data_IF_842293269076
#
_entry.id   IF_842293269076
#
_cell.length_a   1.000
_cell.length_b   1.000
_cell.length_c   1.000
_cell.angle_alpha   90.00
_cell.angle_beta   90.00
_cell.angle_gamma   90.00
#
_symmetry.space_group_name_H-M   'P 1'
#
loop_
_entity.id
_entity.type
_entity.pdbx_description
1 polymer ?
#
# COMPACT_ATOMS: atom_id res chain seq x y z
N UNK A 1 -9.53 -3.51 12.22
CA UNK A 1 -8.94 -4.50 11.48
C UNK A 1 -7.43 -3.47 11.13
N UNK A 2 -6.15 -4.74 11.33
CA UNK A 2 -5.47 -3.79 11.01
C UNK A 2 -5.15 -3.92 9.95
N UNK A 3 -4.00 -3.21 9.47
CA UNK A 3 -3.48 -3.17 8.11
C UNK A 3 -3.25 -4.64 7.34
N UNK A 4 -2.63 -5.55 8.43
CA UNK A 4 -1.98 -6.81 8.11
C UNK A 4 -3.27 -7.40 7.78
N UNK A 5 -4.58 -7.43 8.77
CA UNK A 5 -5.73 -8.02 8.79
C UNK A 5 -6.79 -8.15 7.60
N UNK A 6 -6.01 -6.72 7.20
CA UNK A 6 -7.51 -6.32 5.61
C UNK A 6 -6.35 -6.57 4.56
N UNK A 7 -5.29 -6.61 4.41
CA UNK A 7 -4.71 -7.23 2.92
C UNK A 7 -4.78 -8.72 2.99
N UNK A 8 -4.56 -9.50 4.28
CA UNK A 8 -5.09 -11.05 4.54
C UNK A 8 -6.81 -11.21 3.74
N UNK A 9 -7.49 -10.56 4.55
CA UNK A 9 -9.13 -10.30 4.02
C UNK A 9 -8.62 -10.37 2.26
N UNK A 10 -8.25 -9.69 2.22
CA UNK A 10 -8.44 -8.80 0.71
C UNK A 10 -7.87 -10.02 -0.59
N UNK A 11 -6.64 -10.24 -0.08
CA UNK A 11 -6.30 -11.33 -0.53
C UNK A 11 -7.40 -12.78 -0.78
N UNK A 12 -7.65 -13.01 0.43
CA UNK A 12 -7.98 -14.22 0.22
C UNK A 12 -9.50 -14.03 -0.12
N UNK A 13 -10.22 -13.40 -0.21
CA UNK A 13 -11.57 -12.79 -0.60
C UNK A 13 -11.42 -12.84 -2.00
N UNK A 14 -10.40 -12.15 -2.65
CA UNK A 14 -10.49 -12.04 -3.95
C UNK A 14 -9.65 -13.41 -5.18
N UNK A 15 -8.81 -14.25 -4.19
CA UNK A 15 -8.17 -15.31 -4.47
C UNK A 15 -6.97 -15.02 -5.08
N UNK A 16 -6.49 -13.62 -4.36
CA UNK A 16 -5.32 -13.15 -5.45
C UNK A 16 -4.18 -13.51 -4.36
N UNK A 17 -2.76 -13.98 -5.01
CA UNK A 17 -1.89 -14.13 -4.51
C UNK A 17 -0.59 -12.88 -4.80
N UNK A 18 0.06 -12.33 -4.17
CA UNK A 18 1.25 -12.00 -4.66
C UNK A 18 2.17 -12.06 -5.37
N UNK A 19 2.17 -11.86 -6.73
CA UNK A 19 3.28 -12.41 -7.48
C UNK A 19 4.86 -11.86 -7.67
N UNK A 20 5.65 -12.86 -7.44
CA UNK A 20 6.45 -12.45 -7.06
C UNK A 20 7.56 -12.05 -8.16
N UNK A 21 7.67 -12.59 -9.67
CA UNK A 21 7.95 -12.36 -10.72
C UNK A 21 7.59 -10.91 -10.81
N UNK A 22 6.71 -10.30 -10.55
CA UNK A 22 6.50 -8.99 -10.79
C UNK A 22 6.60 -8.04 -9.73
N UNK A 23 7.51 -8.39 -9.07
CA UNK A 23 8.27 -7.78 -7.43
C UNK A 23 6.85 -7.40 -6.75
N UNK A 24 5.67 -7.87 -6.45
CA UNK A 24 4.48 -7.47 -5.56
C UNK A 24 4.99 -7.25 -3.98
N UNK A 25 5.07 -7.45 -3.47
CA UNK A 25 4.92 -7.10 -1.85
C UNK A 25 4.30 -5.86 -1.22
N UNK A 26 3.28 -5.88 -0.55
CA UNK A 26 2.09 -5.21 -0.05
C UNK A 26 2.73 -4.22 1.11
N UNK A 27 2.42 -3.31 1.48
CA UNK A 27 2.78 -2.62 2.98
C UNK A 27 1.84 -2.97 4.01
N UNK A 28 2.79 -3.50 4.89
CA UNK A 28 1.18 -4.06 6.01
C UNK A 28 1.65 -3.35 7.69
N UNK A 29 2.88 -2.01 7.51
CA UNK A 29 2.96 -1.52 8.71
C UNK A 29 2.79 -0.01 8.77
N UNK A 30 2.31 0.28 9.41
CA UNK A 30 1.63 1.64 9.75
C UNK A 30 2.56 3.14 9.56
N UNK A 31 3.91 2.89 10.41
CA UNK A 31 4.69 3.30 10.69
C UNK A 31 5.79 3.75 9.57
N UNK A 32 5.42 2.56 8.88
CA UNK A 32 6.36 2.59 7.61
C UNK A 32 5.85 3.48 6.31
N UNK A 33 4.33 3.52 6.41
CA UNK A 33 3.26 4.17 5.75
C UNK A 33 3.51 6.06 5.98
N UNK A 34 3.58 6.14 7.33
CA UNK A 34 3.68 7.49 7.75
C UNK A 34 5.04 8.23 7.57
N UNK A 35 6.10 7.15 7.53
CA UNK A 35 7.49 8.04 7.36
C UNK A 35 7.59 8.49 5.74
N UNK A 36 6.97 6.92 4.85
CA UNK A 36 6.70 7.49 3.09
C UNK A 36 6.35 9.10 2.98
N UNK A 37 5.25 9.21 3.50
CA UNK A 37 4.04 10.04 3.50
C UNK A 37 4.97 11.73 4.14
N UNK A 38 5.56 11.37 5.07
CA UNK A 38 6.36 12.48 5.94
C UNK A 38 7.13 12.85 4.91
N UNK A 39 8.02 11.87 4.82
CA UNK A 39 9.11 12.06 3.54
C UNK A 39 9.39 12.57 2.40
N UNK A 40 8.17 12.52 1.56
CA UNK A 40 7.34 12.41 0.62
C UNK A 40 7.28 14.03 0.60
N UNK A 41 7.28 14.87 1.42
CA UNK A 41 6.94 16.42 2.05
C UNK A 41 5.88 16.79 0.94
N UNK A 42 5.05 16.02 0.36
CA UNK A 42 3.63 16.95 -0.01
C UNK A 42 2.87 17.19 0.31
N UNK A 43 1.96 18.43 -0.32
CA UNK A 43 1.32 19.12 0.47
C UNK A 43 -0.28 19.34 -0.91
N UNK A 44 -1.36 20.33 -0.50
CA UNK A 44 -2.49 19.99 -1.02
C UNK A 44 -2.41 20.50 -2.18
N UNK A 45 -1.54 21.02 -3.08
CA UNK A 45 -1.22 21.75 -4.45
C UNK A 45 -0.62 20.78 -5.54
N UNK A 46 0.17 19.56 -4.45
CA UNK A 46 0.88 18.79 -5.41
C UNK A 46 0.20 17.37 -5.97
N UNK A 47 0.33 17.58 -7.25
CA UNK A 47 -0.09 16.59 -7.67
C UNK A 47 0.84 15.20 -7.83
N UNK A 48 0.21 13.88 -6.98
CA UNK A 48 0.76 13.02 -6.91
C UNK A 48 0.67 11.62 -7.91
N UNK A 49 1.81 11.20 -8.23
CA UNK A 49 1.98 9.35 -8.97
C UNK A 49 2.22 8.78 -8.52
N UNK A 50 0.97 7.71 -8.22
CA UNK A 50 1.55 6.42 -7.71
C UNK A 50 1.70 5.43 -8.66
N UNK A 51 3.06 4.89 -8.32
CA UNK A 51 3.45 3.42 -9.42
C UNK A 51 3.76 2.42 -8.78
N UNK A 52 2.07 1.44 -9.17
CA UNK A 52 2.12 -0.14 -8.45
C UNK A 52 1.55 0.25 -6.83
N UNK A 53 0.42 1.13 -6.92
CA UNK A 53 -0.72 1.14 -5.77
C UNK A 53 -0.50 -0.64 -4.78
N UNK A 54 -0.65 -1.46 -5.30
CA UNK A 54 -0.66 -2.63 -4.82
C UNK A 54 -2.19 -2.73 -4.33
N UNK A 55 -2.83 -2.69 -3.39
CA UNK A 55 -4.19 -2.92 -2.88
C UNK A 55 -4.62 -1.59 -2.18
N UNK A 56 -3.77 -0.29 -2.69
CA UNK A 56 -4.22 0.86 -2.25
C UNK A 56 -4.07 1.47 -0.94
N UNK A 57 -3.00 0.98 -0.21
CA UNK A 57 -2.83 0.99 0.98
C UNK A 57 -2.09 2.21 1.36
N UNK A 58 -1.24 2.50 0.56
CA UNK A 58 -0.72 3.93 0.51
C UNK A 58 -1.29 4.95 0.00
N UNK A 59 -2.55 4.51 -0.82
CA UNK A 59 -3.51 5.70 -1.56
C UNK A 59 -4.61 5.95 -0.45
N UNK A 60 -5.18 5.05 -0.03
CA UNK A 60 -6.12 5.32 0.93
C UNK A 60 -6.20 5.85 2.31
#
# INVERSE_FOLDING_TARGET
>A
MNILEETEYILKKYKVKANKNLGQNFLIDEQAIKDIVDGANIDSDDLVIEIGPGLGTLTS
#
